data_IF_921794597346
#
_entry.id   IF_921794597346
#
_cell.length_a   1.000
_cell.length_b   1.000
_cell.length_c   1.000
_cell.angle_alpha   90.00
_cell.angle_beta   90.00
_cell.angle_gamma   90.00
#
_symmetry.space_group_name_H-M   'P 1'
#
loop_
_entity.id
_entity.type
_entity.pdbx_description
1 polymer ?
#
# COMPACT_ATOMS: atom_id res chain seq x y z
N UNK A 1 10.30 -10.39 -10.43
CA UNK A 1 9.07 -10.28 -10.00
C UNK A 1 8.82 -8.87 -10.73
N UNK A 2 7.45 -9.32 -10.83
CA UNK A 2 6.47 -8.14 -11.11
C UNK A 2 6.39 -6.35 -11.47
N UNK A 3 7.51 -6.34 -10.69
CA UNK A 3 8.11 -4.92 -9.85
C UNK A 3 9.27 -4.04 -11.38
N UNK A 4 9.89 -5.49 -11.47
CA UNK A 4 11.12 -5.43 -12.47
C UNK A 4 11.07 -5.43 -13.74
N UNK A 5 9.29 -6.17 -14.24
CA UNK A 5 8.96 -5.96 -15.35
C UNK A 5 8.28 -4.56 -15.88
N UNK A 6 7.93 -4.36 -14.70
CA UNK A 6 7.03 -2.60 -15.08
C UNK A 6 8.00 -1.53 -14.76
N UNK A 7 9.57 -1.75 -14.03
CA UNK A 7 10.16 -0.79 -14.12
C UNK A 7 11.14 -1.13 -15.67
N UNK A 8 11.59 -2.42 -16.58
CA UNK A 8 12.01 -1.95 -17.38
C UNK A 8 11.18 -1.71 -18.20
N UNK A 9 10.00 -2.17 -18.52
CA UNK A 9 9.24 -1.82 -19.32
C UNK A 9 8.21 -0.16 -19.53
N UNK A 10 8.26 0.32 -18.54
CA UNK A 10 7.66 1.44 -18.09
C UNK A 10 6.14 1.11 -18.24
N UNK A 11 5.66 0.09 -17.55
CA UNK A 11 4.39 -0.41 -17.29
C UNK A 11 4.06 0.62 -16.05
N UNK A 12 2.46 1.28 -16.00
CA UNK A 12 1.75 0.99 -14.85
C UNK A 12 1.29 0.16 -13.57
N UNK A 13 1.63 -0.04 -12.81
CA UNK A 13 0.64 -1.60 -12.27
C UNK A 13 0.08 -1.00 -10.99
N UNK A 14 -1.06 -1.34 -11.15
CA UNK A 14 -2.25 -0.98 -10.10
C UNK A 14 -2.16 -2.64 -9.50
N UNK A 15 -1.68 -2.65 -8.09
CA UNK A 15 -1.52 -3.52 -7.08
C UNK A 15 -2.58 -3.63 -6.24
N UNK A 16 -3.61 -4.74 -6.21
CA UNK A 16 -4.76 -5.04 -5.14
C UNK A 16 -4.37 -6.28 -3.88
N UNK A 17 -4.03 -5.49 -2.72
CA UNK A 17 -3.47 -6.66 -1.56
C UNK A 17 -4.09 -6.50 -0.53
N UNK A 18 -5.04 -7.84 0.09
CA UNK A 18 -4.87 -7.77 1.62
C UNK A 18 -3.43 -7.25 2.36
N UNK A 19 -2.68 -7.85 2.30
CA UNK A 19 -1.56 -7.73 2.90
C UNK A 19 -0.01 -6.45 2.47
N UNK A 20 -0.08 -5.65 4.06
CA UNK A 20 0.28 -4.25 3.26
C UNK A 20 2.60 -4.45 3.22
N UNK A 21 2.55 -5.45 4.16
CA UNK A 21 4.14 -6.07 3.87
C UNK A 21 4.22 -6.64 1.89
N UNK A 22 3.03 -6.97 1.62
CA UNK A 22 3.10 -7.47 -0.35
C UNK A 22 3.28 -6.14 -1.12
N UNK A 23 2.29 -5.31 -0.57
CA UNK A 23 2.35 -4.22 -0.93
C UNK A 23 3.19 -3.53 -1.39
N UNK A 24 4.22 -3.17 0.22
CA UNK A 24 5.53 -2.70 0.27
C UNK A 24 6.68 -2.87 -0.21
N UNK A 25 6.78 -4.20 -0.71
CA UNK A 25 7.80 -4.76 -1.84
C UNK A 25 7.78 -4.30 -3.07
N UNK A 26 6.40 -4.15 -3.67
CA UNK A 26 6.21 -3.54 -5.09
C UNK A 26 5.91 -2.50 -5.48
N UNK A 27 4.93 -1.44 -4.21
CA UNK A 27 4.02 -0.45 -4.85
C UNK A 27 4.45 0.24 -3.74
N UNK A 28 5.39 1.82 -4.08
CA UNK A 28 5.77 2.56 -2.93
C UNK A 28 4.79 3.56 -2.68
N UNK A 29 3.25 3.88 -3.11
CA UNK A 29 2.52 4.65 -3.03
C UNK A 29 1.44 3.36 -3.04
N UNK A 30 0.46 3.81 -1.87
CA UNK A 30 -1.01 3.17 -1.18
C UNK A 30 -1.73 3.88 -1.30
N UNK A 31 -3.18 3.44 -1.53
CA UNK A 31 -4.55 3.85 -1.60
C UNK A 31 -5.21 3.16 -1.01
N UNK A 32 -6.01 3.44 0.19
CA UNK A 32 -6.59 2.59 1.25
C UNK A 32 -8.09 3.21 1.36
N UNK A 33 -9.27 2.28 0.70
CA UNK A 33 -10.42 2.48 0.65
C UNK A 33 -11.32 1.52 1.77
N UNK A 34 -12.03 2.09 2.27
CA UNK A 34 -13.27 2.34 3.38
C UNK A 34 -14.40 3.16 3.01
N UNK A 35 -15.51 2.08 3.61
CA UNK A 35 -16.45 2.35 2.89
C UNK A 35 -17.18 3.01 1.79
N UNK A 36 -16.72 2.58 0.64
CA UNK A 36 -16.85 3.70 -0.68
C UNK A 36 -15.98 4.65 -0.87
N UNK A 37 -14.85 5.05 0.11
CA UNK A 37 -14.46 6.56 0.00
C UNK A 37 -12.59 5.96 0.33
N UNK A 38 -11.99 6.78 -0.34
CA UNK A 38 -10.25 6.88 -0.33
C UNK A 38 -10.40 7.51 1.45
N UNK A 39 -10.18 6.55 2.22
CA UNK A 39 -9.99 6.81 3.74
C UNK A 39 -8.79 7.36 3.95
N UNK A 40 -7.52 7.14 2.92
CA UNK A 40 -5.95 7.26 2.59
C UNK A 40 -5.19 7.43 1.83
N UNK A 41 -4.69 8.04 1.50
CA UNK A 41 -3.34 8.46 0.27
C UNK A 41 -2.01 8.72 0.38
N UNK A 42 -0.56 7.69 0.72
CA UNK A 42 0.60 8.25 0.38
C UNK A 42 1.66 6.85 0.68
N UNK A 43 2.84 7.11 0.70
CA UNK A 43 3.43 5.88 0.88
C UNK A 43 3.37 4.73 1.79
N UNK A 44 3.53 3.65 1.44
CA UNK A 44 2.90 2.46 1.85
C UNK A 44 4.25 2.26 3.00
N UNK A 45 5.06 2.51 2.85
CA UNK A 45 5.76 2.19 4.49
C UNK A 45 5.35 3.34 5.80
N UNK A 46 4.65 4.38 5.08
CA UNK A 46 3.47 5.14 6.31
C UNK A 46 2.82 3.94 6.77
N UNK A 47 1.92 3.23 6.30
CA UNK A 47 1.27 2.26 6.78
C UNK A 47 1.37 1.46 7.77
N UNK A 48 3.35 0.80 7.04
CA UNK A 48 3.74 -0.86 7.86
C UNK A 48 4.57 0.15 9.89
N UNK A 49 4.50 1.32 9.42
CA UNK A 49 4.68 2.25 10.74
C UNK A 49 4.42 2.11 11.65
N UNK A 50 2.66 2.03 11.56
CA UNK A 50 1.53 1.78 12.36
C UNK A 50 1.11 3.07 12.64
N UNK A 51 2.09 4.60 12.01
CA UNK A 51 1.27 6.36 12.53
C UNK A 51 0.43 6.12 11.67
N UNK A 52 -0.26 5.77 10.49
CA UNK A 52 -1.15 6.17 9.86
C UNK A 52 -2.32 5.90 10.37
N UNK A 53 -3.68 6.97 10.29
CA UNK A 53 -4.62 6.37 10.80
C UNK A 53 -5.71 5.36 10.20
N UNK A 54 -4.92 5.19 8.68
CA UNK A 54 -5.39 3.63 8.36
C UNK A 54 -4.92 2.97 8.63
N UNK A 55 -3.86 2.65 9.29
CA UNK A 55 -3.10 1.21 9.96
C UNK A 55 -4.09 0.58 11.29
N UNK A 56 -4.72 1.11 11.14
CA UNK A 56 -5.68 0.69 12.47
C UNK A 56 -6.61 0.16 11.28
N UNK A 57 -7.23 0.40 10.34
CA UNK A 57 -8.25 0.07 9.11
C UNK A 57 -8.42 -1.12 8.90
N UNK A 58 -6.27 -1.13 9.09
CA UNK A 58 -5.60 -2.60 8.32
C UNK A 58 -5.62 -3.30 9.63
N UNK A 59 -6.10 -3.24 10.72
CA UNK A 59 -5.78 -4.02 11.66
C UNK A 59 -4.21 -4.11 11.66
N UNK A 60 -3.41 -3.11 11.54
CA UNK A 60 -1.64 -2.76 12.26
C UNK A 60 -1.80 -2.05 13.08
N UNK A 61 -1.58 -2.89 14.20
CA UNK A 61 -0.96 -1.92 15.49
C UNK A 61 0.15 -0.81 15.54
N UNK A 62 0.38 0.00 15.72
CA UNK A 62 1.68 0.79 16.42
C UNK A 62 2.51 -0.14 17.01
N UNK A 63 3.77 -0.02 16.59
CA UNK A 63 4.81 -1.11 17.59
C UNK A 63 5.31 0.02 18.37
#
# INVERSE_FOLDING_TARGET
MVAEVCQRRSLTLLMVSHSVEDAARIAPRSLVVADGRIAWDGATDALLSGNSSASHLLGISAR
#
